data_IF_803581917905
#
_entry.id   IF_803581917905
#
_cell.length_a   1.000
_cell.length_b   1.000
_cell.length_c   1.000
_cell.angle_alpha   90.00
_cell.angle_beta   90.00
_cell.angle_gamma   90.00
#
_symmetry.space_group_name_H-M   'P 1'
#
loop_
_entity.id
_entity.type
_entity.pdbx_description
1 polymer ?
#
# COMPACT_ATOMS: atom_id res chain seq x y z
N UNK A 1 -101.49 20.10 12.96
CA UNK A 1 -100.92 21.19 11.65
C UNK A 1 -99.53 21.53 12.18
N UNK A 2 -98.59 20.45 11.97
CA UNK A 2 -96.98 21.08 12.12
C UNK A 2 -96.03 20.80 10.78
N UNK A 3 -95.79 21.83 10.16
CA UNK A 3 -94.78 21.93 9.34
C UNK A 3 -93.21 21.34 9.79
N UNK A 4 -92.95 20.12 8.97
CA UNK A 4 -91.58 19.88 9.06
C UNK A 4 -90.84 19.84 8.19
N UNK A 5 -89.56 21.07 8.39
CA UNK A 5 -88.69 21.49 7.12
C UNK A 5 -87.72 20.40 7.63
N UNK A 6 -87.24 19.77 6.31
CA UNK A 6 -86.10 18.62 6.20
C UNK A 6 -84.40 19.78 5.76
N UNK A 7 -83.56 19.43 7.13
CA UNK A 7 -82.58 20.22 6.29
C UNK A 7 -81.46 19.33 6.01
N UNK A 8 -81.57 19.51 4.40
CA UNK A 8 -80.67 19.09 3.17
C UNK A 8 -79.44 19.40 3.75
N UNK A 9 -78.32 18.34 4.81
CA UNK A 9 -76.70 18.43 4.63
C UNK A 9 -75.81 17.96 3.72
N UNK A 10 -75.82 18.34 2.82
CA UNK A 10 -74.58 18.30 1.92
C UNK A 10 -73.10 18.23 2.36
N UNK A 11 -72.57 16.66 1.77
CA UNK A 11 -71.46 16.60 2.76
C UNK A 11 -70.53 16.63 1.02
N UNK A 12 -69.55 17.85 1.48
CA UNK A 12 -68.68 17.88 0.43
C UNK A 12 -67.58 16.91 1.09
N UNK A 13 -67.00 16.11 0.35
CA UNK A 13 -65.84 15.12 0.41
C UNK A 13 -64.71 15.76 -0.17
N UNK A 14 -64.20 16.64 0.36
CA UNK A 14 -62.66 17.20 -0.66
C UNK A 14 -61.88 15.58 -0.38
N UNK A 15 -61.88 14.88 -1.76
CA UNK A 15 -60.38 13.69 -2.35
C UNK A 15 -59.20 14.95 -2.20
N UNK A 16 -58.63 14.94 -0.95
CA UNK A 16 -57.13 15.23 -0.78
C UNK A 16 -56.24 13.95 -1.47
N UNK A 17 -55.85 14.52 -3.22
CA UNK A 17 -55.05 13.97 -3.81
C UNK A 17 -53.62 13.81 -3.41
N UNK A 18 -53.10 12.62 -2.53
CA UNK A 18 -52.06 12.54 -2.58
C UNK A 18 -51.16 12.44 -3.72
N UNK A 19 -50.37 13.33 -4.16
CA UNK A 19 -49.25 13.00 -5.20
C UNK A 19 -48.43 12.05 -4.76
N UNK A 20 -47.92 10.82 -4.86
CA UNK A 20 -46.71 10.39 -4.51
C UNK A 20 -45.92 10.72 -5.98
N UNK A 21 -44.94 11.93 -5.61
CA UNK A 21 -43.97 12.05 -6.42
C UNK A 21 -42.89 10.77 -6.24
N UNK A 22 -43.40 9.16 -7.00
CA UNK A 22 -42.04 8.71 -7.32
C UNK A 22 -40.91 8.95 -8.34
N UNK A 23 -40.28 10.04 -7.28
CA UNK A 23 -39.01 9.99 -7.73
C UNK A 23 -38.13 8.88 -8.00
N UNK A 24 -38.18 8.29 -9.20
CA UNK A 24 -37.48 7.63 -10.19
C UNK A 24 -35.43 8.64 -10.21
N UNK A 25 -35.34 7.70 -8.65
CA UNK A 25 -33.70 8.08 -8.48
C UNK A 25 -32.88 6.89 -9.20
N UNK A 26 -33.00 7.67 -10.50
CA UNK A 26 -31.87 6.70 -11.32
C UNK A 26 -30.63 6.73 -10.29
N UNK A 27 -30.34 5.51 -10.15
CA UNK A 27 -28.80 5.02 -9.29
C UNK A 27 -27.78 6.06 -9.90
N UNK A 28 -26.97 7.21 -9.04
CA UNK A 28 -26.21 8.06 -9.84
C UNK A 28 -24.64 6.95 -10.08
N UNK A 29 -24.44 7.41 -11.38
CA UNK A 29 -23.30 6.35 -12.09
C UNK A 29 -22.34 6.16 -10.93
N UNK A 30 -21.72 5.35 -10.46
CA UNK A 30 -20.66 5.13 -9.88
C UNK A 30 -19.35 5.41 -9.58
N UNK A 31 -18.58 6.07 -8.91
CA UNK A 31 -17.24 6.39 -8.75
C UNK A 31 -16.23 5.32 -9.20
N UNK A 32 -15.96 4.92 -10.46
CA UNK A 32 -15.06 3.98 -10.66
C UNK A 32 -13.45 3.52 -10.75
N UNK A 33 -13.15 2.88 -10.05
CA UNK A 33 -11.73 3.06 -9.65
C UNK A 33 -10.82 1.73 -10.23
N UNK A 34 -10.00 1.90 -11.08
CA UNK A 34 -9.18 1.01 -11.47
C UNK A 34 -8.55 0.73 -10.76
N UNK A 35 -7.92 -0.85 -10.46
CA UNK A 35 -7.28 -1.15 -9.99
C UNK A 35 -6.10 -2.08 -10.66
N UNK A 36 -4.64 -1.73 -10.84
CA UNK A 36 -3.70 -2.02 -11.67
C UNK A 36 -2.67 -2.75 -11.08
N UNK A 37 -3.30 -4.33 -10.97
CA UNK A 37 -1.98 -5.30 -10.19
C UNK A 37 -2.14 -6.47 -11.31
N UNK A 38 -0.46 -7.20 -11.38
CA UNK A 38 -0.48 -8.06 -12.05
C UNK A 38 -1.77 -9.62 -11.12
N UNK A 39 -2.44 -9.81 -12.02
CA UNK A 39 -3.35 -10.68 -11.52
C UNK A 39 -3.51 -11.99 -12.26
N UNK A 40 -1.99 -12.10 -13.24
CA UNK A 40 -2.06 -13.59 -13.85
C UNK A 40 -0.54 -13.83 -13.62
N UNK A 41 0.37 -14.50 -13.90
CA UNK A 41 1.78 -15.07 -13.70
C UNK A 41 2.18 -15.02 -12.37
N UNK A 42 3.62 -15.24 -11.99
CA UNK A 42 4.21 -15.37 -10.79
C UNK A 42 4.29 -14.66 -9.78
N UNK A 43 3.81 -13.38 -10.04
CA UNK A 43 3.47 -12.53 -9.23
C UNK A 43 1.83 -12.18 -8.61
N UNK A 44 1.07 -12.89 -9.40
CA UNK A 44 -0.72 -13.24 -8.94
C UNK A 44 -1.25 -13.49 -7.84
N UNK A 45 -0.59 -13.75 -7.07
CA UNK A 45 -0.56 -13.57 -5.40
C UNK A 45 -0.60 -12.01 -4.89
N UNK A 46 0.34 -11.50 -5.11
CA UNK A 46 0.79 -10.36 -4.63
C UNK A 46 -0.62 -9.59 -4.86
N UNK A 47 -0.60 -9.37 -6.47
CA UNK A 47 -1.75 -8.51 -7.02
C UNK A 47 -3.12 -8.83 -6.58
N UNK A 48 -3.28 -9.72 -6.46
CA UNK A 48 -4.83 -10.44 -5.89
C UNK A 48 -5.10 -10.00 -4.21
N UNK A 49 -3.74 -10.11 -3.49
CA UNK A 49 -3.93 -9.69 -2.01
C UNK A 49 -4.11 -8.51 -1.77
N UNK A 50 -3.32 -7.43 -2.99
CA UNK A 50 -3.85 -5.81 -3.02
C UNK A 50 -5.01 -5.93 -3.46
N UNK A 51 -5.73 -6.25 -4.49
CA UNK A 51 -6.70 -6.37 -4.91
C UNK A 51 -7.73 -6.78 -4.20
N UNK A 52 -7.65 -7.37 -3.42
CA UNK A 52 -9.08 -7.72 -2.03
C UNK A 52 -9.02 -6.54 -0.85
N UNK A 53 -7.61 -6.19 -0.70
CA UNK A 53 -7.63 -4.69 0.32
C UNK A 53 -8.10 -3.72 -0.24
N UNK A 54 -8.21 -3.81 -1.75
CA UNK A 54 -8.87 -2.35 -2.72
C UNK A 54 -10.77 -3.03 -2.57
N UNK A 55 -10.84 -3.94 -3.07
CA UNK A 55 -12.37 -4.76 -2.65
C UNK A 55 -12.77 -4.28 -1.28
N UNK A 56 -12.30 -4.64 -0.75
CA UNK A 56 -12.86 -4.61 1.11
C UNK A 56 -12.78 -2.89 1.44
N UNK A 57 -12.18 -1.89 0.89
CA UNK A 57 -12.23 -0.90 1.45
C UNK A 57 -13.17 -0.11 0.39
N UNK A 58 -13.41 -0.39 -0.48
CA UNK A 58 -14.88 0.30 -1.27
C UNK A 58 -15.91 -0.34 -1.33
N UNK A 59 -16.65 -1.69 -0.36
CA UNK A 59 -17.53 -1.94 0.39
C UNK A 59 -17.84 -1.16 1.68
N UNK A 60 -16.63 -1.19 2.25
CA UNK A 60 -17.10 -0.41 3.48
C UNK A 60 -17.46 1.39 3.38
N UNK A 61 -17.02 1.65 2.31
CA UNK A 61 -16.75 3.17 1.64
C UNK A 61 -18.66 2.77 1.42
N UNK A 62 -18.76 1.68 0.40
CA UNK A 62 -20.34 1.60 -0.13
C UNK A 62 -21.03 1.50 1.00
N UNK A 63 -20.78 0.51 2.73
CA UNK A 63 -21.89 0.27 3.51
C UNK A 63 -21.90 2.17 4.25
N UNK A 64 -20.69 2.94 4.24
CA UNK A 64 -21.21 3.81 4.40
C UNK A 64 -21.94 5.03 3.63
N UNK A 65 -22.68 4.53 2.43
CA UNK A 65 -23.02 5.51 1.56
C UNK A 65 -22.18 5.91 0.35
N UNK A 66 -21.45 5.42 0.36
CA UNK A 66 -20.39 5.71 -0.76
C UNK A 66 -19.22 7.03 -0.58
N UNK A 67 -19.05 7.47 -1.92
CA UNK A 67 -18.69 8.62 -1.92
C UNK A 67 -19.73 9.95 -2.85
N UNK A 68 -20.21 10.67 -2.49
CA UNK A 68 -20.94 11.81 -2.87
C UNK A 68 -22.26 11.18 -3.23
N UNK A 69 -22.95 10.39 -2.53
CA UNK A 69 -23.89 9.97 -2.38
C UNK A 69 -23.63 8.30 -3.53
N UNK A 70 -22.91 8.32 -4.13
CA UNK A 70 -22.32 7.59 -5.28
C UNK A 70 -21.35 6.17 -5.06
N UNK A 71 -21.93 4.90 -5.44
CA UNK A 71 -21.33 3.49 -5.07
C UNK A 71 -19.86 3.58 -5.67
N UNK A 72 -18.67 2.91 -4.87
CA UNK A 72 -17.69 2.99 -5.36
C UNK A 72 -17.26 1.62 -6.33
N UNK A 73 -17.19 1.70 -7.55
CA UNK A 73 -17.07 0.36 -8.60
C UNK A 73 -15.59 0.09 -8.73
N UNK A 74 -14.77 -0.99 -8.38
CA UNK A 74 -13.79 -1.59 -8.58
C UNK A 74 -13.67 -1.76 -10.06
N UNK A 75 -13.03 -1.63 -10.60
CA UNK A 75 -12.59 -2.58 -11.84
C UNK A 75 -11.09 -2.65 -12.23
N UNK A 76 -10.52 -4.14 -11.93
CA UNK A 76 -9.62 -4.94 -12.03
C UNK A 76 -9.07 -4.99 -13.52
N UNK A 77 -7.44 -4.36 -13.52
CA UNK A 77 -6.63 -4.39 -14.69
C UNK A 77 -5.48 -5.25 -14.13
N UNK A 78 -5.64 -6.56 -15.62
CA UNK A 78 -4.30 -7.32 -15.14
C UNK A 78 -2.83 -6.79 -15.87
N UNK A 79 -2.20 -6.15 -15.05
CA UNK A 79 -0.89 -5.33 -15.43
C UNK A 79 0.04 -6.40 -15.97
N UNK A 80 0.36 -7.75 -15.68
CA UNK A 80 1.16 -8.47 -15.90
C UNK A 80 2.82 -8.44 -15.57
N UNK A 81 2.66 -7.51 -14.63
CA UNK A 81 4.03 -7.00 -13.82
C UNK A 81 4.48 -6.22 -15.23
N UNK A 82 3.70 -5.68 -16.56
CA UNK A 82 4.41 -5.15 -17.65
C UNK A 82 3.55 -3.59 -17.87
N UNK A 83 4.66 -2.89 -17.98
CA UNK A 83 4.35 -0.91 -18.10
C UNK A 83 3.18 -0.90 -19.10
N UNK A 84 3.93 -1.52 -20.11
CA UNK A 84 3.09 -1.42 -21.90
C UNK A 84 1.47 -1.81 -21.46
N UNK A 85 1.35 -3.41 -20.93
CA UNK A 85 0.21 -3.73 -20.53
C UNK A 85 -0.70 -3.23 -19.66
N UNK A 86 -0.54 -2.81 -18.64
CA UNK A 86 -0.90 -2.02 -18.04
C UNK A 86 -1.59 -1.07 -18.54
N UNK A 87 -0.71 -0.19 -19.52
CA UNK A 87 -0.95 1.95 -19.84
C UNK A 87 -2.31 1.37 -20.66
N UNK A 88 -1.60 0.24 -21.35
CA UNK A 88 -2.91 -0.44 -22.38
C UNK A 88 -3.96 -0.34 -22.15
N UNK A 89 -4.59 -1.25 -21.37
CA UNK A 89 -5.19 -1.46 -20.76
C UNK A 89 -5.87 -0.39 -19.84
N UNK A 90 -5.25 0.39 -19.21
CA UNK A 90 -5.46 1.71 -18.74
C UNK A 90 -6.27 2.89 -19.38
N UNK A 91 -5.41 2.90 -20.25
CA UNK A 91 -5.95 3.40 -21.84
C UNK A 91 -7.48 3.33 -22.57
N UNK A 92 -7.59 2.21 -21.85
CA UNK A 92 -9.18 1.64 -22.74
C UNK A 92 -10.43 1.67 -22.02
N UNK A 93 -9.85 1.68 -20.60
CA UNK A 93 -10.95 2.65 -19.32
C UNK A 93 -10.97 4.03 -19.00
N UNK A 94 -9.86 4.93 -19.39
CA UNK A 94 -10.38 6.05 -19.92
C UNK A 94 -11.25 6.36 -20.64
N UNK A 95 -11.05 5.79 -22.10
CA UNK A 95 -11.72 5.86 -23.01
C UNK A 95 -12.86 5.90 -23.50
N UNK A 96 -13.55 4.65 -23.11
CA UNK A 96 -14.69 3.84 -23.00
C UNK A 96 -15.15 3.95 -22.07
N UNK A 97 -14.59 3.76 -20.80
CA UNK A 97 -15.62 3.86 -19.37
C UNK A 97 -15.58 4.99 -18.80
N UNK A 98 -14.85 5.76 -18.99
CA UNK A 98 -14.52 7.15 -18.35
C UNK A 98 -13.85 6.99 -16.87
N UNK A 99 -13.04 6.03 -16.45
CA UNK A 99 -12.35 5.91 -15.37
C UNK A 99 -11.43 7.15 -15.24
N UNK A 100 -11.11 8.05 -14.05
CA UNK A 100 -10.54 8.66 -13.98
C UNK A 100 -9.28 8.31 -12.52
N UNK A 101 -10.02 7.49 -11.92
CA UNK A 101 -8.56 7.28 -10.91
C UNK A 101 -8.65 5.98 -10.57
N UNK A 102 -7.34 5.73 -10.69
CA UNK A 102 -6.91 4.25 -10.44
C UNK A 102 -5.62 4.14 -9.49
N UNK A 103 -5.82 3.05 -9.35
CA UNK A 103 -5.05 2.41 -8.22
C UNK A 103 -3.96 1.23 -8.21
N UNK A 104 -2.53 1.51 -8.05
CA UNK A 104 -2.11 0.00 -7.91
C UNK A 104 -0.95 -0.27 -6.79
N UNK A 105 -0.08 -1.01 -6.56
CA UNK A 105 0.83 -1.56 -5.49
C UNK A 105 2.27 -2.04 -5.73
N UNK A 106 1.85 -2.80 -7.03
CA UNK A 106 3.01 -3.93 -7.95
C UNK A 106 3.77 -3.06 -8.77
N UNK A 107 4.92 -3.09 -8.69
CA UNK A 107 6.32 -2.82 -9.76
C UNK A 107 5.79 -1.41 -10.01
N UNK A 108 7.18 -0.69 -9.63
CA UNK A 108 7.35 0.82 -9.83
C UNK A 108 7.72 1.01 -11.09
N UNK A 109 8.26 0.25 -12.07
CA UNK A 109 8.39 0.53 -13.54
C UNK A 109 6.47 0.64 -13.81
N UNK A 110 5.65 0.19 -13.72
CA UNK A 110 3.80 0.16 -13.98
C UNK A 110 3.59 1.16 -13.41
N UNK A 111 3.87 1.55 -12.37
CA UNK A 111 4.11 3.12 -11.60
C UNK A 111 4.43 4.33 -12.38
N UNK A 112 5.54 4.07 -12.64
CA UNK A 112 5.88 5.07 -13.97
C UNK A 112 5.36 5.43 -15.21
N UNK A 113 4.85 4.44 -15.78
CA UNK A 113 4.18 4.16 -16.89
C UNK A 113 2.63 4.49 -16.84
N UNK A 114 2.23 4.45 -15.77
CA UNK A 114 0.46 4.52 -15.12
C UNK A 114 0.50 6.37 -14.86
N UNK A 115 1.55 6.43 -14.29
CA UNK A 115 1.57 8.13 -13.85
C UNK A 115 1.70 8.84 -14.99
N UNK A 116 2.81 8.76 -16.43
CA UNK A 116 2.53 9.52 -17.72
C UNK A 116 1.44 8.94 -18.23
N UNK A 117 0.68 7.93 -18.20
CA UNK A 117 -0.67 7.86 -18.43
C UNK A 117 -1.52 8.83 -17.80
N UNK A 118 -1.42 8.82 -16.58
CA UNK A 118 -2.49 9.51 -15.78
C UNK A 118 -2.34 11.29 -16.14
N UNK A 119 -1.30 11.57 -16.18
CA UNK A 119 -1.16 12.96 -16.34
C UNK A 119 -1.54 13.33 -17.89
N UNK A 120 -1.12 12.75 -18.95
CA UNK A 120 -1.48 12.92 -20.03
C UNK A 120 -3.29 12.65 -20.84
N UNK A 121 -3.98 12.49 -19.55
CA UNK A 121 -5.39 12.01 -19.97
C UNK A 121 -6.27 12.61 -18.49
N UNK A 122 -5.67 13.83 -17.70
CA UNK A 122 -6.36 14.25 -16.49
C UNK A 122 -6.76 12.84 -15.94
N UNK A 123 -6.27 11.74 -15.54
CA UNK A 123 -6.20 11.04 -14.64
C UNK A 123 -5.66 11.07 -13.20
N UNK A 124 -6.03 10.26 -12.49
CA UNK A 124 -5.37 10.52 -10.93
C UNK A 124 -4.54 8.70 -10.70
N UNK A 125 -3.68 8.78 -10.38
CA UNK A 125 -2.92 7.37 -10.20
C UNK A 125 -2.51 7.58 -8.48
N UNK A 126 -2.97 6.42 -7.78
CA UNK A 126 -2.48 6.40 -6.62
C UNK A 126 -1.52 5.07 -6.27
N UNK A 127 -0.40 5.03 -5.83
CA UNK A 127 0.51 3.82 -5.50
C UNK A 127 0.39 3.88 -4.02
N UNK A 128 -0.22 2.53 -3.32
CA UNK A 128 -0.14 1.71 -2.29
C UNK A 128 1.30 0.90 -1.95
N UNK A 129 2.07 0.85 -2.87
CA UNK A 129 3.38 -0.02 -3.07
C UNK A 129 4.18 -0.36 -3.56
N UNK A 130 4.47 0.95 -5.10
CA UNK A 130 4.69 1.20 -5.63
C UNK A 130 6.26 2.00 -5.30
N UNK A 131 7.56 1.37 -4.65
CA UNK A 131 7.94 2.24 -3.46
C UNK A 131 9.50 2.76 -3.98
N UNK A 132 9.97 2.86 -5.26
CA UNK A 132 10.76 3.76 -6.33
C UNK A 132 10.87 5.13 -5.97
N UNK A 133 11.93 5.86 -4.95
CA UNK A 133 11.99 6.65 -4.32
C UNK A 133 11.59 8.03 -5.56
N UNK A 134 12.43 7.89 -6.97
CA UNK A 134 12.12 8.75 -8.19
C UNK A 134 10.78 9.02 -8.47
N UNK A 135 10.13 8.18 -8.48
CA UNK A 135 8.26 8.50 -8.77
C UNK A 135 7.14 9.22 -7.91
N UNK A 136 8.15 10.30 -6.47
CA UNK A 136 7.52 11.43 -6.22
C UNK A 136 8.85 12.15 -5.95
N UNK A 137 10.34 11.80 -6.53
CA UNK A 137 11.51 12.14 -6.55
C UNK A 137 11.17 13.03 -8.10
N UNK A 138 12.46 12.97 -8.72
CA UNK A 138 13.27 13.27 -10.12
C UNK A 138 11.91 12.99 -11.26
N UNK A 139 10.70 11.90 -11.36
CA UNK A 139 9.93 11.76 -12.07
C UNK A 139 8.69 11.83 -11.77
N UNK A 140 8.39 12.61 -10.25
CA UNK A 140 7.03 13.36 -9.68
C UNK A 140 6.20 13.68 -10.99
N UNK A 141 4.55 13.31 -10.37
CA UNK A 141 3.49 13.76 -11.63
C UNK A 141 2.57 14.88 -10.34
N UNK A 142 2.32 16.02 -10.92
CA UNK A 142 0.87 16.30 -10.56
C UNK A 142 -0.19 15.51 -10.53
N UNK A 143 -0.15 14.04 -11.32
CA UNK A 143 -1.25 13.15 -11.27
C UNK A 143 -0.73 12.04 -10.43
N UNK A 144 0.13 11.61 -9.53
CA UNK A 144 1.03 10.45 -9.29
C UNK A 144 0.59 10.99 -7.44
N UNK A 145 0.01 9.80 -6.56
CA UNK A 145 0.25 10.03 -5.37
C UNK A 145 0.90 8.72 -4.84
N UNK A 146 1.58 8.86 -3.62
CA UNK A 146 1.79 7.85 -3.43
C UNK A 146 1.56 8.07 -1.68
N UNK A 147 0.57 6.52 -1.32
CA UNK A 147 0.04 6.56 0.07
C UNK A 147 0.47 5.67 0.46
N UNK A 148 2.23 4.87 0.40
CA UNK A 148 3.07 3.86 0.97
C UNK A 148 4.61 4.37 1.04
N UNK A 149 5.35 3.79 1.80
CA UNK A 149 6.84 4.16 2.04
C UNK A 149 7.55 4.71 0.77
N UNK A 150 8.48 4.62 0.64
CA UNK A 150 9.49 4.93 -0.22
C UNK A 150 10.84 3.82 -0.48
N UNK A 151 11.50 4.08 -0.97
CA UNK A 151 12.95 3.31 -0.52
C UNK A 151 13.69 4.39 0.15
N UNK A 152 13.73 5.09 0.41
CA UNK A 152 14.59 6.37 1.33
C UNK A 152 14.20 6.04 3.11
N UNK A 153 12.60 6.10 2.58
CA UNK A 153 12.00 6.07 4.31
C UNK A 153 12.42 4.78 5.23
N UNK A 154 11.88 3.85 4.17
CA UNK A 154 12.09 2.16 4.76
C UNK A 154 13.67 2.08 5.20
N UNK A 155 14.44 2.65 4.04
CA UNK A 155 16.11 2.13 4.07
C UNK A 155 16.58 2.77 5.40
N UNK A 156 15.89 4.11 5.88
CA UNK A 156 16.16 4.74 6.84
C UNK A 156 16.03 4.49 7.95
N UNK A 157 14.91 3.79 8.05
CA UNK A 157 14.21 2.89 9.60
C UNK A 157 15.31 1.76 9.69
N UNK A 158 15.64 1.02 8.67
CA UNK A 158 16.28 -0.04 8.88
C UNK A 158 17.65 0.13 9.37
N UNK A 159 18.09 1.13 8.58
CA UNK A 159 19.34 1.45 8.99
C UNK A 159 19.69 2.00 10.13
N UNK A 160 18.87 3.00 10.81
CA UNK A 160 18.91 3.34 12.16
C UNK A 160 18.98 2.37 12.90
N UNK A 161 18.02 1.19 12.71
CA UNK A 161 18.36 -0.20 13.52
C UNK A 161 19.67 -0.76 13.59
N UNK A 162 20.11 -0.90 12.63
CA UNK A 162 21.52 -1.37 12.16
C UNK A 162 22.71 -0.93 12.76
N UNK A 163 22.18 0.28 12.39
CA UNK A 163 23.13 1.73 13.62
C UNK A 163 23.85 1.16 14.96
N UNK A 164 22.40 0.99 15.44
CA UNK A 164 22.38 0.69 17.20
C UNK A 164 22.41 -0.53 17.31
N UNK A 165 22.47 -1.52 16.45
CA UNK A 165 22.36 -3.26 16.91
C UNK A 165 23.66 -3.35 17.21
N UNK A 166 24.93 -2.84 16.94
CA UNK A 166 25.79 -3.37 17.77
C UNK A 166 26.69 -4.52 16.39
N UNK A 167 25.96 -4.71 15.40
CA UNK A 167 26.86 -5.20 14.59
C UNK A 167 27.66 -4.17 13.85
N UNK A 168 29.07 -5.00 13.04
CA UNK A 168 30.06 -4.55 12.72
C UNK A 168 30.23 -4.40 10.83
N UNK A 169 29.48 -5.85 10.24
CA UNK A 169 29.59 -6.11 8.78
C UNK A 169 28.17 -6.36 8.35
N UNK A 170 27.98 -5.53 7.69
CA UNK A 170 26.55 -5.42 6.50
C UNK A 170 26.70 -5.70 4.97
N UNK A 171 25.77 -6.47 4.33
CA UNK A 171 26.00 -6.63 3.06
C UNK A 171 24.26 -6.39 2.63
N UNK A 172 24.26 -6.05 1.50
CA UNK A 172 22.99 -5.57 0.65
C UNK A 172 22.91 -6.62 -0.28
N UNK A 173 21.69 -7.38 -0.79
CA UNK A 173 21.35 -8.02 -1.85
C UNK A 173 19.66 -7.57 -2.46
N UNK A 174 19.42 -7.44 -3.60
CA UNK A 174 17.94 -6.98 -4.09
C UNK A 174 18.16 -7.85 -5.85
N UNK A 175 16.80 -7.55 -5.81
CA UNK A 175 16.26 -7.76 -7.28
C UNK A 175 17.39 -6.24 -8.51
N UNK A 176 17.75 -6.67 -9.45
CA UNK A 176 18.29 -6.04 -10.64
C UNK A 176 17.64 -5.06 -11.04
N UNK A 177 16.67 -4.18 -10.44
CA UNK A 177 15.81 -3.26 -11.30
C UNK A 177 16.04 -1.58 -10.78
N UNK A 178 15.25 -0.67 -10.30
CA UNK A 178 15.63 0.84 -10.37
C UNK A 178 15.22 0.79 -8.55
N UNK A 179 14.23 0.04 -8.43
CA UNK A 179 13.66 -0.33 -6.81
C UNK A 179 15.09 -0.93 -5.97
N UNK A 180 15.29 -1.97 -6.48
CA UNK A 180 16.42 -2.66 -5.81
C UNK A 180 18.25 -2.01 -5.65
N UNK A 181 18.57 -1.08 -6.62
CA UNK A 181 19.04 -0.31 -7.03
C UNK A 181 19.27 0.91 -5.57
N UNK A 182 17.78 2.05 -5.67
CA UNK A 182 17.69 2.86 -5.09
C UNK A 182 17.78 2.33 -3.86
N UNK A 183 16.97 1.25 -3.08
CA UNK A 183 16.96 0.63 -2.02
C UNK A 183 18.27 0.60 -1.65
N UNK A 184 19.20 -0.11 -2.24
CA UNK A 184 20.52 -0.61 -1.49
C UNK A 184 21.09 0.72 -0.90
N UNK A 185 21.25 1.79 -2.23
CA UNK A 185 21.81 2.92 -2.19
C UNK A 185 21.21 3.72 -0.88
N UNK A 186 20.37 4.26 -1.10
CA UNK A 186 19.39 4.81 0.49
C UNK A 186 20.25 3.90 1.58
N UNK A 187 20.03 2.51 1.94
CA UNK A 187 20.45 2.04 3.15
C UNK A 187 21.85 2.25 3.31
N UNK A 188 22.84 1.68 2.01
CA UNK A 188 24.43 2.03 2.40
C UNK A 188 24.56 3.57 2.99
N UNK A 189 23.86 4.17 2.33
CA UNK A 189 24.30 5.86 2.45
C UNK A 189 24.10 5.97 3.97
N UNK A 190 22.46 5.91 4.27
CA UNK A 190 22.38 6.23 5.43
C UNK A 190 22.73 5.47 6.48
N UNK A 191 23.26 4.41 6.94
CA UNK A 191 23.81 3.63 7.75
C UNK A 191 25.09 3.79 7.69
N UNK A 192 25.89 4.00 6.80
CA UNK A 192 27.37 5.11 6.84
C UNK A 192 26.91 6.46 7.29
N UNK A 193 26.29 6.99 7.55
CA UNK A 193 26.04 8.75 7.75
C UNK A 193 25.61 8.03 9.76
N UNK A 194 24.98 7.14 9.93
CA UNK A 194 24.30 6.82 11.32
C UNK A 194 25.56 6.37 12.28
N UNK A 195 26.63 5.35 11.23
CA UNK A 195 27.62 5.00 11.91
C UNK A 195 28.58 4.25 11.17
N UNK A 196 29.24 5.67 11.01
CA UNK A 196 30.89 5.06 9.84
C UNK A 196 31.66 3.84 10.24
N UNK A 197 31.51 3.30 11.86
CA UNK A 197 31.96 1.94 12.07
C UNK A 197 32.09 0.90 11.33
N UNK A 198 30.52 1.11 10.58
CA UNK A 198 29.93 -0.81 9.89
C UNK A 198 30.94 -0.41 8.86
N UNK A 199 31.14 -1.73 8.56
CA UNK A 199 31.57 -2.23 6.99
C UNK A 199 30.34 -2.65 6.05
N UNK A 200 30.63 -1.94 5.28
CA UNK A 200 29.65 -3.06 4.17
C UNK A 200 30.68 -3.85 3.16
N UNK A 201 30.53 -5.18 3.44
CA UNK A 201 31.36 -6.04 3.08
C UNK A 201 30.77 -6.51 1.29
N UNK A 202 29.93 -5.85 1.12
CA UNK A 202 29.28 -6.28 -0.33
C UNK A 202 27.76 -6.13 -0.62
N UNK A 203 27.62 -5.79 -1.96
CA UNK A 203 26.00 -5.33 -2.95
C UNK A 203 26.18 -6.42 -3.81
N UNK A 204 25.07 -7.02 -3.64
CA UNK A 204 24.85 -8.34 -4.60
C UNK A 204 23.56 -7.44 -5.21
N UNK A 205 23.47 -7.86 -6.33
CA UNK A 205 22.28 -7.92 -7.43
C UNK A 205 21.65 -9.24 -8.27
N UNK A 206 20.71 -9.85 -8.07
CA UNK A 206 20.00 -10.88 -8.91
C UNK A 206 18.79 -10.08 -9.93
N UNK A 207 18.44 -11.11 -10.53
CA UNK A 207 17.58 -11.03 -11.69
C UNK A 207 16.30 -11.41 -10.98
N UNK A 208 14.72 -10.71 -11.01
CA UNK A 208 13.61 -10.74 -10.58
C UNK A 208 13.25 -12.31 -10.78
N UNK A 209 12.53 -12.87 -10.06
CA UNK A 209 12.35 -13.96 -10.16
C UNK A 209 13.61 -14.82 -10.35
N UNK A 210 14.29 -14.95 -9.18
CA UNK A 210 15.51 -15.80 -8.98
C UNK A 210 15.14 -17.20 -8.35
N UNK A 211 15.57 -18.36 -8.77
CA UNK A 211 15.32 -19.69 -8.59
C UNK A 211 16.41 -19.69 -7.57
N UNK A 212 17.76 -19.85 -7.86
CA UNK A 212 18.74 -20.09 -7.59
C UNK A 212 19.21 -18.85 -6.56
N UNK A 213 19.62 -19.29 -5.14
CA UNK A 213 20.15 -18.43 -4.29
C UNK A 213 21.81 -19.13 -4.15
N UNK A 214 21.98 -20.26 -3.94
CA UNK A 214 23.09 -20.77 -3.39
C UNK A 214 24.09 -19.79 -3.50
N UNK A 215 24.40 -19.59 -5.06
CA UNK A 215 25.81 -18.65 -5.59
C UNK A 215 25.80 -17.18 -4.63
N UNK A 216 24.80 -16.65 -4.25
CA UNK A 216 24.53 -15.47 -3.07
C UNK A 216 24.64 -15.42 -2.12
N UNK A 217 24.29 -16.78 -1.48
CA UNK A 217 24.36 -17.16 -0.23
C UNK A 217 25.75 -17.70 -0.19
N UNK A 218 26.22 -18.19 -0.78
CA UNK A 218 28.07 -18.62 -0.79
C UNK A 218 28.64 -17.24 -0.78
N UNK A 219 28.56 -16.02 -1.37
CA UNK A 219 29.37 -15.02 -1.19
C UNK A 219 28.70 -14.08 -0.11
N UNK A 220 27.80 -14.13 1.04
CA UNK A 220 27.26 -14.01 1.83
C UNK A 220 28.21 -13.99 2.78
N UNK A 221 28.00 -15.64 3.13
CA UNK A 221 29.04 -16.07 4.15
C UNK A 221 30.32 -16.03 3.99
N UNK A 222 31.30 -16.33 2.67
CA UNK A 222 32.20 -15.88 2.40
C UNK A 222 32.91 -14.47 2.78
N UNK A 223 31.58 -13.70 2.63
CA UNK A 223 31.99 -12.17 3.35
C UNK A 223 31.67 -11.96 4.62
N UNK A 224 31.46 -12.82 5.45
CA UNK A 224 32.07 -12.70 7.05
C UNK A 224 30.39 -11.71 7.79
N UNK A 225 29.63 -11.38 6.84
CA UNK A 225 28.18 -10.85 7.28
C UNK A 225 27.75 -10.80 7.94
N UNK A 226 27.21 -9.90 9.00
CA UNK A 226 26.37 -10.11 10.64
C UNK A 226 25.16 -9.79 10.32
N UNK A 227 24.81 -8.67 9.58
CA UNK A 227 23.34 -8.52 8.83
C UNK A 227 23.35 -8.40 7.63
N UNK A 228 22.61 -9.07 6.91
CA UNK A 228 21.94 -9.21 5.45
C UNK A 228 20.98 -8.11 5.46
N UNK A 229 20.89 -7.22 4.91
CA UNK A 229 19.92 -6.05 4.22
C UNK A 229 19.26 -6.29 2.80
N UNK A 230 18.15 -6.31 3.24
CA UNK A 230 17.45 -6.43 1.75
C UNK A 230 16.28 -5.85 1.38
N UNK A 231 16.02 -5.07 -0.09
CA UNK A 231 14.63 -4.95 0.14
C UNK A 231 13.96 -6.13 -0.86
N UNK A 232 14.14 -7.52 -1.10
CA UNK A 232 13.79 -8.38 -1.81
C UNK A 232 12.17 -8.64 -0.71
N UNK A 233 11.75 -8.95 -1.96
CA UNK A 233 10.29 -9.60 -1.96
C UNK A 233 9.41 -10.15 -2.67
N UNK A 234 8.58 -11.00 -2.39
CA UNK A 234 7.30 -12.12 -2.96
C UNK A 234 8.52 -13.66 -2.65
N UNK A 235 8.40 -14.01 -4.06
CA UNK A 235 8.98 -15.34 -3.74
C UNK A 235 10.98 -15.45 -3.69
N UNK A 236 11.21 -14.44 -4.35
CA UNK A 236 13.04 -14.10 -4.20
C UNK A 236 12.77 -13.67 -2.94
N UNK A 237 12.43 -13.10 -2.11
CA UNK A 237 12.76 -13.38 -0.38
C UNK A 237 12.56 -14.60 0.10
N UNK A 238 11.03 -15.08 0.12
CA UNK A 238 11.65 -16.90 0.77
C UNK A 238 12.45 -17.72 0.08
N UNK A 239 13.15 -17.73 -1.20
CA UNK A 239 13.89 -18.54 -1.25
C UNK A 239 15.35 -17.59 -1.19
N UNK A 240 15.64 -16.73 -0.72
CA UNK A 240 16.65 -16.26 -0.08
C UNK A 240 16.55 -16.73 1.20
N UNK A 241 15.43 -16.47 1.98
CA UNK A 241 14.94 -17.23 3.68
C UNK A 241 15.65 -18.60 3.70
N UNK A 242 14.96 -19.10 2.72
CA UNK A 242 14.94 -20.44 3.23
C UNK A 242 16.07 -21.20 2.25
N UNK A 243 16.62 -20.53 1.39
CA UNK A 243 18.21 -21.60 1.10
C UNK A 243 19.22 -20.75 1.57
N UNK A 244 19.38 -19.53 1.80
CA UNK A 244 20.02 -19.19 3.22
C UNK A 244 20.59 -19.88 4.24
N UNK A 245 19.13 -20.17 5.07
CA UNK A 245 18.85 -21.46 6.10
C UNK A 245 19.47 -22.64 6.61
N UNK A 246 19.06 -23.21 4.79
CA UNK A 246 19.54 -24.69 4.49
C UNK A 246 21.34 -24.90 4.58
N UNK A 247 21.43 -23.55 3.82
CA UNK A 247 23.35 -23.63 3.86
C UNK A 247 23.86 -22.88 4.77
N UNK A 248 23.50 -22.83 5.85
CA UNK A 248 24.00 -22.43 6.74
C UNK A 248 24.45 -21.04 7.50
N UNK A 249 23.70 -20.33 6.74
CA UNK A 249 23.77 -18.31 7.03
C UNK A 249 23.81 -18.41 8.20
N UNK A 250 24.43 -17.68 8.80
CA UNK A 250 23.75 -17.01 10.17
C UNK A 250 23.85 -15.51 10.40
N UNK A 251 23.95 -14.92 9.22
CA UNK A 251 23.92 -13.34 9.07
C UNK A 251 22.42 -13.12 9.73
N UNK A 252 21.84 -12.20 9.85
CA UNK A 252 20.55 -11.48 10.80
C UNK A 252 20.14 -11.04 9.41
N UNK A 253 18.86 -11.05 8.74
CA UNK A 253 18.10 -10.53 7.99
C UNK A 253 17.34 -9.25 8.49
N UNK A 254 17.58 -8.03 7.93
CA UNK A 254 16.73 -7.11 7.79
C UNK A 254 16.29 -6.39 7.02
N UNK A 255 14.58 -6.49 6.68
CA UNK A 255 14.11 -6.37 5.78
C UNK A 255 12.79 -5.97 5.59
N UNK A 256 12.08 -5.34 4.34
CA UNK A 256 10.76 -4.43 4.72
C UNK A 256 9.53 -5.39 4.83
N UNK A 257 9.95 -6.71 4.12
CA UNK A 257 8.90 -8.06 3.95
C UNK A 257 8.70 -9.49 4.61
N UNK A 258 9.73 -9.32 5.82
CA UNK A 258 9.55 -10.46 6.58
C UNK A 258 7.78 -10.74 7.14
N UNK A 259 7.25 -10.01 7.56
CA UNK A 259 5.73 -9.46 7.62
C UNK A 259 4.97 -10.46 6.90
N UNK A 260 5.64 -10.27 5.30
CA UNK A 260 4.56 -11.43 4.73
C UNK A 260 4.04 -13.24 5.18
N UNK A 261 2.76 -13.27 5.06
CA UNK A 261 2.46 -14.51 5.59
C UNK A 261 2.74 -15.65 4.44
N UNK A 262 2.83 -15.96 3.52
CA UNK A 262 3.02 -16.81 2.25
C UNK A 262 4.55 -16.76 2.63
N UNK A 263 5.10 -15.77 2.87
CA UNK A 263 6.62 -16.10 3.30
C UNK A 263 6.75 -16.88 4.55
N UNK A 264 5.73 -17.04 5.75
CA UNK A 264 6.53 -17.27 6.66
C UNK A 264 5.72 -18.48 6.68
N UNK A 265 4.79 -19.11 6.03
CA UNK A 265 3.65 -20.22 6.15
C UNK A 265 5.25 -21.16 4.88
N UNK A 266 5.45 -20.35 4.42
CA UNK A 266 6.50 -20.93 3.11
C UNK A 266 7.95 -21.38 3.72
N UNK A 267 8.19 -21.39 4.68
CA UNK A 267 9.19 -20.98 5.45
C UNK A 267 9.00 -22.16 6.92
N UNK A 268 9.03 -23.68 6.47
CA UNK A 268 8.99 -24.81 7.26
C UNK A 268 10.20 -24.88 8.58
N UNK A 269 10.93 -23.93 8.74
CA UNK A 269 11.53 -23.80 10.01
C UNK A 269 11.64 -22.21 10.11
N UNK A 270 10.52 -22.44 11.54
CA UNK A 270 10.77 -21.24 12.32
C UNK A 270 11.91 -20.61 12.44
N UNK A 271 12.85 -21.31 12.96
CA UNK A 271 13.95 -20.62 13.14
C UNK A 271 14.94 -20.18 12.03
N UNK A 272 14.86 -20.22 10.83
CA UNK A 272 15.18 -19.11 9.80
C UNK A 272 14.60 -18.06 9.50
N UNK A 273 13.26 -17.78 10.44
CA UNK A 273 12.63 -16.03 10.63
C UNK A 273 12.21 -15.48 11.45
N UNK A 274 12.63 -16.01 12.90
CA UNK A 274 12.67 -15.26 14.14
C UNK A 274 14.04 -15.10 14.68
N UNK A 275 13.78 -13.98 14.76
CA UNK A 275 14.65 -12.62 15.08
C UNK A 275 15.37 -11.68 14.23
N UNK A 276 14.85 -12.02 12.91
CA UNK A 276 14.13 -11.08 11.95
C UNK A 276 14.24 -9.33 11.96
N UNK A 277 14.42 -8.33 11.37
CA UNK A 277 14.21 -7.29 11.41
C UNK A 277 13.31 -6.85 10.65
N UNK A 278 11.83 -6.90 10.40
CA UNK A 278 10.74 -5.97 9.18
C UNK A 278 11.00 -4.73 10.00
N UNK A 279 10.47 -3.82 8.88
CA UNK A 279 10.20 -2.25 8.35
C UNK A 279 9.12 -1.95 7.41
N UNK A 280 7.66 -1.62 8.00
CA UNK A 280 6.80 -1.56 6.98
C UNK A 280 5.89 -0.58 7.68
N UNK A 281 4.61 -0.03 6.95
CA UNK A 281 3.58 0.82 6.84
C UNK A 281 2.94 0.43 7.83
N UNK A 282 2.24 -0.87 7.19
CA UNK A 282 1.29 -1.54 8.03
C UNK A 282 2.16 -3.02 7.98
N UNK A 283 1.67 -3.44 9.08
CA UNK A 283 1.84 -4.80 9.83
C UNK A 283 0.39 -5.06 11.02
N UNK A 284 -0.06 -6.68 10.65
CA UNK A 284 -1.54 -7.07 11.24
C UNK A 284 -1.13 -6.21 12.72
N UNK A 285 0.42 -6.15 13.61
CA UNK A 285 -0.03 -6.62 15.28
C UNK A 285 -0.14 -4.59 15.72
N UNK A 286 0.11 -3.80 14.48
CA UNK A 286 -0.11 -2.40 14.94
C UNK A 286 -0.95 -2.14 15.78
N UNK A 287 -0.76 -1.57 17.05
CA UNK A 287 -1.57 -1.77 18.19
C UNK A 287 -2.20 -0.14 18.71
N UNK A 288 -3.33 0.14 16.97
CA UNK A 288 -4.15 1.46 17.41
C UNK A 288 -5.73 0.78 16.98
N UNK A 289 -6.34 1.22 17.31
CA UNK A 289 -7.98 1.03 17.32
C UNK A 289 -8.65 1.07 16.06
N UNK A 290 -7.96 1.61 15.33
CA UNK A 290 -8.26 1.53 13.83
C UNK A 290 -8.04 0.29 13.02
N UNK A 291 -6.81 0.02 13.69
CA UNK A 291 -6.01 -1.30 13.30
C UNK A 291 -6.86 -2.39 13.49
N UNK A 292 -7.62 -2.46 14.58
CA UNK A 292 -8.54 -3.81 15.28
C UNK A 292 -9.54 -3.71 14.82
N UNK A 293 -10.53 -2.33 14.64
CA UNK A 293 -11.77 -2.04 13.95
C UNK A 293 -11.34 -2.89 12.71
N UNK A 294 -10.77 -2.74 11.35
CA UNK A 294 -10.23 -3.06 10.35
C UNK A 294 -10.09 -4.80 10.69
N UNK A 295 -9.07 -5.06 11.38
CA UNK A 295 -8.87 -6.50 11.29
C UNK A 295 -10.21 -7.28 12.16
N UNK A 296 -11.10 -6.80 12.74
CA UNK A 296 -11.93 -7.90 13.58
C UNK A 296 -13.19 -7.25 12.44
N UNK A 297 -13.25 -6.50 11.47
CA UNK A 297 -14.14 -6.35 10.49
C UNK A 297 -14.29 -7.15 9.10
N UNK A 298 -12.34 -7.35 9.05
CA UNK A 298 -12.11 -7.96 7.53
C UNK A 298 -12.30 -9.97 7.85
N UNK A 299 -11.89 -9.63 9.19
CA UNK A 299 -12.07 -11.61 9.38
C UNK A 299 -13.50 -11.86 9.66
N UNK A 300 -14.46 -11.03 10.14
CA UNK A 300 -16.03 -11.27 10.06
C UNK A 300 -16.38 -11.46 8.55
N UNK A 301 -15.95 -11.03 7.58
CA UNK A 301 -16.59 -11.32 6.89
C UNK A 301 -15.81 -12.17 5.58
N UNK A 302 -14.47 -12.40 5.85
CA UNK A 302 -12.87 -13.13 5.12
C UNK A 302 -13.16 -14.65 5.73
N UNK A 303 -13.56 -14.42 7.22
CA UNK A 303 -13.14 -15.64 8.06
C UNK A 303 -11.24 -15.83 8.09
N UNK A 304 -10.49 -15.07 7.48
CA UNK A 304 -8.75 -15.09 7.97
C UNK A 304 -8.67 -13.61 7.76
N UNK A 305 -7.56 -13.45 8.95
CA UNK A 305 -6.52 -12.21 8.98
C UNK A 305 -6.03 -11.53 7.64
N UNK A 306 -6.55 -10.14 7.81
CA UNK A 306 -6.11 -9.01 6.30
C UNK A 306 -4.36 -9.37 6.29
N UNK A 307 -3.80 -9.13 5.28
CA UNK A 307 -2.62 -9.52 5.11
C UNK A 307 -1.87 -7.81 5.31
N UNK A 308 -0.69 -7.64 5.23
CA UNK A 308 -0.07 -6.46 5.42
C UNK A 308 -0.09 -6.07 4.12
N UNK A 309 -0.53 -6.90 2.48
CA UNK A 309 -0.62 -6.06 1.60
C UNK A 309 -2.06 -5.49 1.23
N UNK A 310 -3.02 -6.58 2.17
CA UNK A 310 -4.63 -6.01 2.31
C UNK A 310 -4.72 -4.71 3.28
N UNK A 311 -3.72 -4.84 4.09
CA UNK A 311 -4.16 -3.37 4.99
C UNK A 311 -3.62 -2.29 4.44
N UNK A 312 -2.37 -2.54 3.54
CA UNK A 312 -1.82 -0.96 2.87
C UNK A 312 -2.83 -0.88 2.14
N UNK A 313 -3.36 -1.70 1.06
CA UNK A 313 -4.33 -1.39 -0.27
C UNK A 313 -5.42 -0.56 0.63
N UNK A 314 -6.16 -1.44 1.48
CA UNK A 314 -7.43 -0.85 2.24
C UNK A 314 -7.09 0.34 2.76
N UNK A 315 -5.80 0.37 3.58
CA UNK A 315 -5.91 2.34 4.30
C UNK A 315 -5.68 3.42 3.12
N UNK A 316 -4.67 3.38 1.71
CA UNK A 316 -4.31 3.73 0.81
C UNK A 316 -5.83 4.38 0.42
N UNK A 317 -6.61 3.22 -0.58
CA UNK A 317 -8.13 3.52 -0.95
C UNK A 317 -9.08 4.73 -0.18
N UNK A 318 -9.12 3.76 1.50
CA UNK A 318 -9.80 4.77 2.67
C UNK A 318 -9.14 6.44 2.49
N UNK A 319 -7.74 6.44 2.56
CA UNK A 319 -7.12 8.45 2.17
C UNK A 319 -7.78 8.74 0.75
N UNK A 320 -7.44 7.93 -0.50
CA UNK A 320 -8.42 8.19 -1.37
C UNK A 320 -9.43 9.06 -1.28
N UNK A 321 -10.46 8.02 -0.48
CA UNK A 321 -11.97 8.14 -0.52
C UNK A 321 -12.25 9.93 0.46
N UNK A 322 -11.33 9.90 1.57
CA UNK A 322 -11.28 11.27 2.01
C UNK A 322 -11.04 12.46 1.37
N UNK A 323 -10.00 11.82 -0.11
CA UNK A 323 -9.89 13.46 -0.40
C UNK A 323 -11.17 13.88 -1.44
N UNK A 324 -11.99 12.93 -1.75
CA UNK A 324 -13.21 12.62 -2.78
C UNK A 324 -14.25 13.81 -1.71
N UNK A 325 -14.24 13.31 -0.50
CA UNK A 325 -15.60 13.49 0.28
C UNK A 325 -14.89 15.16 0.78
N UNK A 326 -13.58 15.37 0.41
CA UNK A 326 -13.14 16.83 0.85
C UNK A 326 -13.06 17.68 -0.19
N UNK A 327 -13.14 17.29 -1.18
CA UNK A 327 -13.29 17.59 -2.58
C UNK A 327 -15.12 18.05 -3.03
N UNK A 328 -15.82 17.33 -2.27
CA UNK A 328 -17.24 17.77 -2.96
C UNK A 328 -17.63 17.58 -4.30
N UNK A 329 -16.50 16.98 -5.00
CA UNK A 329 -16.72 16.24 -6.17
C UNK A 329 -16.27 15.63 -7.05
N UNK A 330 -16.51 15.12 -8.14
CA UNK A 330 -16.15 14.02 -8.75
C UNK A 330 -15.31 14.58 -9.63
N UNK A 331 -13.74 15.45 -9.78
CA UNK A 331 -13.56 15.88 -10.65
C UNK A 331 -11.90 15.83 -9.83
N UNK A 332 -11.02 15.37 -10.54
CA UNK A 332 -9.63 14.82 -10.90
C UNK A 332 -8.94 15.99 -10.01
N UNK A 333 -8.74 17.52 -10.68
CA UNK A 333 -8.45 19.21 -10.13
C UNK A 333 -8.33 19.37 -8.90
N UNK A 334 -9.81 18.90 -8.34
CA UNK A 334 -10.53 19.42 -7.51
C UNK A 334 -9.80 17.91 -6.14
N UNK A 335 -9.99 17.22 -6.67
CA UNK A 335 -9.57 15.64 -5.40
C UNK A 335 -7.83 15.69 -5.25
N UNK A 336 -7.06 16.90 -6.34
CA UNK A 336 -5.63 16.77 -5.69
C UNK A 336 -5.60 17.99 -5.54
N UNK A 337 -5.96 18.76 -5.27
CA UNK A 337 -5.99 20.28 -4.54
C UNK A 337 -6.65 19.13 -2.92
N UNK A 338 -7.44 19.24 -2.95
CA UNK A 338 -8.49 18.30 -1.66
C UNK A 338 -7.45 17.36 -0.65
N UNK A 339 -6.52 16.72 -1.66
CA UNK A 339 -5.52 15.56 -1.22
C UNK A 339 -4.61 16.37 -0.58
N UNK A 340 -3.82 17.16 -1.38
CA UNK A 340 -2.78 18.23 -0.96
C UNK A 340 -2.89 18.93 0.52
N UNK A 341 -2.11 18.55 1.17
CA UNK A 341 -2.00 18.76 3.00
C UNK A 341 -3.16 18.13 3.63
N UNK A 342 -3.86 17.26 3.31
CA UNK A 342 -4.67 16.19 3.84
C UNK A 342 -4.13 15.09 4.90
N UNK A 343 -4.40 15.31 6.16
CA UNK A 343 -4.28 14.12 7.20
C UNK A 343 -5.73 13.67 7.22
N UNK A 344 -4.94 11.76 7.60
CA UNK A 344 -5.79 10.94 7.16
C UNK A 344 -5.47 10.23 8.56
N UNK A 345 -6.17 9.70 9.88
CA UNK A 345 -6.25 8.83 10.71
C UNK A 345 -6.79 7.19 10.41
N UNK A 346 -5.86 6.29 10.03
CA UNK A 346 -6.11 5.20 9.41
C UNK A 346 -5.37 4.09 10.81
N UNK A 347 -5.82 2.54 10.13
CA UNK A 347 -5.10 1.49 10.98
C UNK A 347 -3.53 1.29 11.27
N UNK A 348 -3.09 2.31 10.31
CA UNK A 348 -1.48 2.47 10.60
C UNK A 348 -0.78 3.60 10.92
N UNK A 349 -2.35 4.58 11.61
CA UNK A 349 -1.80 5.78 12.21
C UNK A 349 -1.89 6.97 11.71
N UNK A 350 -1.06 8.01 11.97
CA UNK A 350 -1.33 9.26 11.33
C UNK A 350 -0.68 9.51 9.67
N UNK A 351 -1.62 9.86 8.86
CA UNK A 351 -0.56 9.79 7.26
C UNK A 351 -0.93 11.59 7.20
N UNK A 352 -0.10 12.31 6.44
CA UNK A 352 -0.61 13.42 5.97
C UNK A 352 0.11 13.36 4.16
N UNK A 353 -0.33 13.56 3.46
CA UNK A 353 0.20 13.78 1.93
C UNK A 353 0.81 15.06 2.08
N UNK A 354 1.97 15.27 1.51
CA UNK A 354 2.81 15.99 1.19
C UNK A 354 2.71 16.86 -0.22
N UNK A 355 2.24 18.48 0.03
CA UNK A 355 1.72 18.76 -1.24
C UNK A 355 2.76 19.30 -2.67
N UNK A 356 4.36 19.25 -2.29
CA UNK A 356 5.49 19.40 -2.95
C UNK A 356 5.82 18.27 -3.80
N UNK A 357 5.47 17.06 -3.41
CA UNK A 357 5.62 15.39 -4.36
C UNK A 357 4.91 14.53 -4.36
N UNK A 358 3.65 15.12 -3.91
CA UNK A 358 2.53 13.73 -3.35
C UNK A 358 3.28 12.71 -2.67
N UNK A 359 3.86 12.59 -1.89
CA UNK A 359 4.46 11.27 -1.08
C UNK A 359 4.02 11.84 0.49
N UNK A 360 2.98 10.59 0.81
CA UNK A 360 2.41 10.53 2.10
C UNK A 360 3.71 10.17 2.72
N UNK A 361 3.70 11.63 4.17
CA UNK A 361 4.19 11.12 5.48
C UNK A 361 3.90 10.11 6.03
N UNK A 362 4.23 8.83 6.70
CA UNK A 362 3.89 7.73 7.03
C UNK A 362 4.58 7.20 8.03
N UNK A 363 4.36 6.59 9.06
CA UNK A 363 5.00 6.54 10.27
C UNK A 363 5.91 5.17 9.31
N UNK A 364 6.86 4.60 10.00
CA UNK A 364 7.26 3.22 9.77
C UNK A 364 6.87 2.45 11.75
N UNK A 365 6.70 1.30 11.20
CA UNK A 365 6.73 0.27 12.33
C UNK A 365 7.97 -0.96 11.76
N UNK A 366 8.43 -0.69 13.29
CA UNK A 366 9.70 -1.65 12.99
C UNK A 366 9.10 -2.58 14.00
N UNK A 367 9.59 -3.98 13.71
CA UNK A 367 9.28 -5.15 14.83
C UNK A 367 10.36 -6.55 14.40
N UNK A 368 10.78 -7.15 15.52
CA UNK A 368 11.45 -8.44 15.32
C UNK A 368 10.41 -9.24 14.98
N UNK A 369 10.85 -10.22 14.34
CA UNK A 369 10.11 -11.61 14.00
C UNK A 369 10.05 -12.54 15.26
N UNK A 370 8.94 -12.94 15.75
CA UNK A 370 8.79 -13.66 17.09
C UNK A 370 8.59 -15.09 16.67
N UNK A 371 8.62 -16.10 18.09
CA UNK A 371 7.90 -17.54 17.94
C UNK A 371 6.79 -17.27 17.39
N UNK A 372 5.40 -17.20 18.44
CA UNK A 372 3.79 -16.26 18.39
C UNK A 372 3.92 -15.29 18.42
N UNK A 373 2.69 -14.87 17.90
CA UNK A 373 1.92 -13.61 18.15
C UNK A 373 0.53 -13.85 18.68
N UNK A 374 -0.21 -12.60 18.92
CA UNK A 374 -1.75 -12.94 19.35
C UNK A 374 -2.47 -12.83 17.60
N UNK A 375 -2.17 -13.63 17.42
CA UNK A 375 -2.99 -13.85 15.73
C UNK A 375 -2.41 -15.41 15.38
N UNK A 376 -1.45 -15.44 15.67
CA UNK A 376 -0.54 -17.23 15.31
C UNK A 376 0.01 -18.01 16.26
N UNK A 377 0.21 -18.96 16.14
CA UNK A 377 0.80 -20.32 16.55
C UNK A 377 2.12 -20.23 16.25
N UNK A 378 2.30 -19.89 15.11
CA UNK A 378 3.85 -19.74 14.51
C UNK A 378 4.60 -18.60 14.22
N UNK A 379 5.79 -18.58 13.81
CA UNK A 379 6.58 -17.15 13.58
C UNK A 379 5.51 -16.37 12.78
N UNK A 380 5.63 -15.13 13.61
CA UNK A 380 5.06 -14.04 13.44
C UNK A 380 6.02 -12.82 13.21
N UNK A 381 5.21 -11.45 12.74
CA UNK A 381 5.77 -10.32 13.46
C UNK A 381 5.42 -10.16 14.53
N UNK A 382 6.14 -9.48 15.73
CA UNK A 382 6.28 -9.13 17.08
C UNK A 382 5.14 -7.60 17.11
N UNK A 383 5.41 -7.20 18.38
CA UNK A 383 5.40 -6.07 18.96
C UNK A 383 5.94 -4.81 18.03
N UNK A 384 5.10 -4.24 16.96
CA UNK A 384 5.88 -2.95 16.46
C UNK A 384 6.14 -1.90 17.10
N UNK A 385 7.17 -0.83 17.04
CA UNK A 385 7.29 0.03 17.11
C UNK A 385 7.07 1.26 16.43
N UNK A 386 7.00 2.48 16.39
CA UNK A 386 6.38 3.49 15.47
C UNK A 386 8.38 4.20 15.95
N UNK A 387 8.18 4.44 14.38
CA UNK A 387 9.51 5.48 13.82
C UNK A 387 8.58 6.74 13.15
N UNK A 388 8.51 7.59 13.88
CA UNK A 388 7.50 8.83 13.53
C UNK A 388 7.81 9.26 11.71
N UNK A 389 7.13 9.77 10.87
CA UNK A 389 7.59 10.03 9.84
C UNK A 389 8.79 11.01 9.92
N UNK A 390 8.80 12.15 10.47
CA UNK A 390 9.49 13.08 10.50
C UNK A 390 10.82 12.78 11.04
N UNK A 391 11.33 11.79 11.27
CA UNK A 391 12.29 11.33 11.93
C UNK A 391 13.27 10.18 10.57
N UNK A 392 12.62 9.61 9.45
CA UNK A 392 13.00 9.43 8.14
C UNK A 392 12.55 9.88 7.09
N UNK A 393 11.86 11.12 7.13
CA UNK A 393 11.55 11.77 6.14
C UNK A 393 12.70 12.49 5.50
N UNK A 394 12.62 12.71 3.74
CA UNK A 394 13.76 13.62 3.58
C UNK A 394 12.79 15.30 3.50
N UNK A 395 13.40 16.14 2.90
CA UNK A 395 12.46 17.28 3.20
C UNK A 395 12.74 17.45 1.57
N UNK A 396 11.35 18.00 0.87
CA UNK A 396 10.69 18.53 -0.44
C UNK A 396 12.01 18.47 -1.64
N UNK A 397 12.81 19.73 -0.85
CA UNK A 397 14.18 19.78 -1.96
C UNK A 397 14.78 18.63 -2.10
N UNK A 398 14.91 17.75 -1.33
CA UNK A 398 15.84 16.51 -1.34
C UNK A 398 15.79 15.49 -2.46
N UNK A 399 14.15 15.69 -2.33
CA UNK A 399 13.42 14.69 -3.20
C UNK A 399 13.78 14.73 -4.61
N UNK A 400 14.13 15.87 -5.44
CA UNK A 400 14.55 16.57 -6.34
C UNK A 400 12.77 16.90 -7.77
N UNK A 401 12.16 16.59 -6.90
CA UNK A 401 10.77 16.75 -7.49
C UNK A 401 10.48 18.08 -7.76
N UNK A 402 10.20 18.76 -9.26
CA UNK A 402 9.88 19.96 -9.92
C UNK A 402 8.67 19.77 -10.50
N UNK A 403 7.41 19.63 -9.45
CA UNK A 403 6.27 19.22 -9.87
C UNK A 403 5.93 21.27 -9.86
N UNK A 404 4.90 21.42 -11.42
CA UNK A 404 4.66 22.12 -12.05
C UNK A 404 3.42 22.17 -11.77
#
# INVERSE_FOLDING_TARGET
MKKRILLCMAISIAMAGVFLITTNSQAAEPIKLGVCEPLSGTFKDIGDRYLEGVEYAAKVINEQGGLLGRKVKVIPIDSELKPDVATRKATKLILKEKVKYFCGGTGSSVGGGMSVLAEKNNALMLSYGMAAASLTGKKCSRNFFRACLNTDTQSFALARWVAKSGYKKVLGIAQDYSFGHEAVEAFMKKVKELNPSIEIVGKLFHKAGEKDFAPYVSQIIGSGAEVVWTPNWGNDLTLLVKQGRTLGMKAKIACYYLNDEYLIESVADDSAIIGNITAEAYMLTIPTEKNREFIEGFYKEKGYYPSWLRGKAYTATMFWAEAIKKAGKDDVDAVIKAWEGLTYEGPAGTWYMRPCDHQAQIPVWIAEMVKESKFFKHAFVGEPKMIPAKDIEITCEETGCRMK
#
